data_IF_285530216972
#
_entry.id   IF_285530216972
#
_cell.length_a   1.000
_cell.length_b   1.000
_cell.length_c   1.000
_cell.angle_alpha   90.00
_cell.angle_beta   90.00
_cell.angle_gamma   90.00
#
_symmetry.space_group_name_H-M   'P 1'
#
loop_
_entity.id
_entity.type
_entity.pdbx_description
1 polymer ?
#
# COMPACT_ATOMS: atom_id res chain seq x y z
N UNK A 1 40.26 -12.38 20.95
CA UNK A 1 41.04 -11.29 20.23
C UNK A 1 41.59 -12.41 18.69
N UNK A 2 41.71 -12.55 17.76
CA UNK A 2 41.25 -13.41 16.77
C UNK A 2 39.98 -14.43 16.25
N UNK A 3 39.15 -13.72 15.31
CA UNK A 3 38.62 -14.40 13.94
C UNK A 3 37.35 -13.36 13.98
N UNK A 4 37.48 -12.10 13.31
CA UNK A 4 36.85 -10.73 13.08
C UNK A 4 37.79 -10.45 11.64
N UNK A 5 38.40 -11.64 10.78
CA UNK A 5 39.48 -10.71 9.32
C UNK A 5 39.11 -11.92 8.98
N UNK A 6 38.39 -12.96 8.34
CA UNK A 6 38.41 -13.78 7.15
C UNK A 6 36.51 -14.04 6.74
N UNK A 7 35.77 -13.29 6.02
CA UNK A 7 34.94 -13.09 5.39
C UNK A 7 35.11 -12.07 4.39
N UNK A 8 35.49 -11.10 3.79
CA UNK A 8 35.96 -9.77 3.22
C UNK A 8 36.39 -10.31 1.65
N UNK A 9 36.39 -11.59 1.10
CA UNK A 9 37.12 -12.51 0.04
C UNK A 9 36.47 -13.48 -0.22
N UNK A 10 35.48 -13.48 -0.88
CA UNK A 10 34.87 -14.13 -2.14
C UNK A 10 33.56 -14.01 -2.88
N UNK A 11 33.56 -13.33 -3.58
CA UNK A 11 32.15 -12.92 -4.55
C UNK A 11 32.23 -14.12 -5.20
N UNK A 12 30.96 -13.69 -5.80
CA UNK A 12 29.92 -15.15 -6.68
C UNK A 12 29.07 -16.20 -6.02
N UNK A 13 27.90 -15.64 -5.98
CA UNK A 13 27.01 -16.98 -6.40
C UNK A 13 26.64 -17.52 -5.00
N UNK A 14 25.08 -16.94 -4.29
CA UNK A 14 24.34 -17.60 -3.78
C UNK A 14 23.01 -17.10 -3.64
N UNK A 15 22.08 -17.59 -4.26
CA UNK A 15 20.50 -17.52 -3.81
C UNK A 15 20.36 -17.12 -3.05
N UNK A 16 19.74 -15.86 -2.45
CA UNK A 16 18.99 -15.89 -0.70
C UNK A 16 18.06 -17.11 -0.73
N UNK A 17 18.39 -17.46 0.38
CA UNK A 17 17.11 -18.21 0.32
C UNK A 17 15.91 -17.74 1.37
N UNK A 18 15.21 -16.93 0.35
CA UNK A 18 13.74 -16.81 0.76
C UNK A 18 13.22 -18.22 2.04
N UNK A 19 12.91 -18.98 1.58
CA UNK A 19 12.49 -20.05 2.22
C UNK A 19 13.17 -20.43 4.05
N UNK A 20 14.20 -19.80 4.24
CA UNK A 20 14.86 -19.74 5.55
C UNK A 20 14.30 -18.41 6.51
N UNK A 21 13.99 -17.40 5.71
CA UNK A 21 13.52 -16.29 6.53
C UNK A 21 11.63 -16.53 6.63
N UNK A 22 11.00 -17.43 5.81
CA UNK A 22 9.67 -17.44 5.46
C UNK A 22 9.70 -18.58 6.57
N UNK A 23 10.63 -19.43 6.70
CA UNK A 23 10.26 -20.27 8.20
C UNK A 23 10.87 -20.06 9.40
N UNK A 24 11.85 -18.99 9.53
CA UNK A 24 11.87 -18.13 10.86
C UNK A 24 10.51 -17.20 10.96
N UNK A 25 10.33 -16.30 9.88
CA UNK A 25 9.08 -15.84 10.40
C UNK A 25 7.20 -16.42 10.85
N UNK A 26 7.64 -18.03 10.35
CA UNK A 26 6.37 -18.78 10.57
C UNK A 26 6.91 -19.38 11.87
N UNK A 27 8.07 -19.79 12.51
CA UNK A 27 8.67 -20.20 13.49
C UNK A 27 8.28 -19.04 14.60
N UNK A 28 8.84 -18.02 14.44
CA UNK A 28 8.78 -16.87 15.27
C UNK A 28 7.36 -16.70 15.57
N UNK A 29 6.46 -16.17 14.27
CA UNK A 29 4.83 -16.30 14.86
C UNK A 29 3.84 -17.16 15.74
N UNK A 30 4.40 -18.84 15.40
CA UNK A 30 3.90 -19.54 16.76
C UNK A 30 4.87 -19.89 17.70
N UNK A 31 5.57 -18.95 18.14
CA UNK A 31 6.36 -18.60 19.38
C UNK A 31 5.57 -17.68 20.13
N UNK A 32 4.95 -16.83 18.93
CA UNK A 32 4.37 -15.51 19.69
C UNK A 32 3.05 -15.89 20.00
N UNK A 33 2.27 -16.61 19.29
CA UNK A 33 1.36 -17.46 19.59
C UNK A 33 0.95 -17.83 20.73
N UNK A 34 2.21 -18.97 21.27
CA UNK A 34 2.34 -19.32 22.15
C UNK A 34 2.65 -18.10 23.39
N UNK A 35 3.89 -17.44 23.63
CA UNK A 35 4.06 -16.39 24.83
C UNK A 35 2.74 -15.70 24.59
N UNK A 36 1.34 -15.11 24.20
CA UNK A 36 0.82 -14.84 23.96
C UNK A 36 -0.33 -15.33 24.72
N UNK A 37 -0.66 -16.89 24.49
CA UNK A 37 -1.47 -17.68 25.13
C UNK A 37 -1.17 -17.81 26.59
N UNK A 38 0.44 -18.26 26.76
CA UNK A 38 0.75 -17.74 28.30
C UNK A 38 0.89 -16.82 28.89
N UNK A 39 0.61 -15.48 28.75
CA UNK A 39 0.70 -14.44 29.23
C UNK A 39 -0.73 -14.01 29.83
N UNK A 40 -2.18 -14.46 28.86
CA UNK A 40 -3.21 -14.46 28.70
C UNK A 40 -4.03 -15.49 30.04
N UNK A 41 -3.09 -16.90 30.27
CA UNK A 41 -3.68 -17.92 31.04
C UNK A 41 -2.71 -17.01 32.42
N UNK A 42 -1.77 -15.94 32.08
CA UNK A 42 -0.73 -15.55 33.52
C UNK A 42 -2.06 -14.10 34.22
N UNK A 43 -2.22 -13.57 33.20
CA UNK A 43 -3.70 -12.44 33.43
C UNK A 43 -5.01 -13.31 34.36
N UNK A 44 -5.32 -14.21 33.71
CA UNK A 44 -6.56 -15.11 34.36
C UNK A 44 -6.22 -16.14 35.56
N UNK A 45 -4.81 -16.27 35.92
CA UNK A 45 -4.57 -16.49 37.14
C UNK A 45 -4.99 -15.52 38.49
N UNK A 46 -3.92 -14.28 37.69
CA UNK A 46 -4.01 -12.81 38.59
C UNK A 46 -5.27 -12.70 38.99
N UNK A 47 -6.23 -12.32 37.74
CA UNK A 47 -7.70 -11.85 38.03
C UNK A 47 -8.20 -12.81 39.47
N UNK A 48 -8.14 -14.32 39.18
CA UNK A 48 -9.21 -15.16 40.29
C UNK A 48 -8.45 -15.20 41.32
N UNK A 49 -6.91 -15.20 41.88
CA UNK A 49 -6.41 -15.07 43.09
C UNK A 49 -6.51 -13.13 43.68
N UNK A 50 -7.12 -12.31 43.07
CA UNK A 50 -7.63 -11.38 43.68
C UNK A 50 -9.35 -11.12 43.49
N UNK A 51 -10.27 -12.30 43.40
CA UNK A 51 -11.25 -11.86 43.90
C UNK A 51 -11.42 -13.13 45.03
N UNK A 52 -10.29 -13.14 45.44
CA UNK A 52 -10.61 -14.28 46.83
C UNK A 52 -10.29 -13.79 48.14
N UNK A 53 -9.63 -12.04 47.77
CA UNK A 53 -9.09 -11.35 48.91
C UNK A 53 -9.84 -10.27 49.82
N UNK A 54 -10.95 -10.47 48.53
CA UNK A 54 -11.67 -9.02 48.94
C UNK A 54 -13.43 -9.18 49.39
N UNK A 55 -13.69 -9.82 50.72
CA UNK A 55 -15.28 -9.80 51.63
C UNK A 55 -14.97 -9.19 52.92
N UNK A 56 -15.06 -8.02 53.12
CA UNK A 56 -15.56 -7.81 54.46
C UNK A 56 -16.41 -6.23 54.64
N UNK A 57 -17.66 -6.46 54.66
CA UNK A 57 -18.89 -5.12 55.34
C UNK A 57 -18.46 -3.58 55.76
N UNK A 58 -18.93 -2.68 55.26
CA UNK A 58 -19.89 -1.42 55.70
C UNK A 58 -19.00 -0.71 56.63
N UNK A 59 -19.55 0.61 57.21
CA UNK A 59 -19.83 1.63 56.88
C UNK A 59 -19.35 2.65 57.11
N UNK A 60 -20.56 3.83 56.49
CA UNK A 60 -20.36 5.37 56.55
C UNK A 60 -20.09 6.16 57.61
N UNK A 61 -19.70 7.40 57.27
CA UNK A 61 -19.82 9.03 58.09
C UNK A 61 -19.57 9.87 57.02
N UNK A 62 -20.63 11.16 57.32
CA UNK A 62 -20.38 12.35 56.74
C UNK A 62 -19.88 13.78 57.77
N UNK A 63 -19.72 14.85 57.02
CA UNK A 63 -19.89 16.14 57.61
C UNK A 63 -17.81 17.00 57.24
N UNK A 64 -17.69 18.11 57.09
CA UNK A 64 -18.30 19.21 56.53
C UNK A 64 -17.40 20.34 56.26
N UNK A 65 -17.07 21.27 55.60
CA UNK A 65 -16.98 22.76 55.42
C UNK A 65 -15.26 22.83 55.36
N UNK A 66 -15.74 24.65 54.61
CA UNK A 66 -15.35 25.62 54.52
C UNK A 66 -13.89 26.13 54.24
N UNK A 67 -13.53 26.55 52.96
CA UNK A 67 -13.05 27.72 52.06
C UNK A 67 -11.90 28.69 53.24
N UNK A 68 -11.34 29.28 51.86
CA UNK A 68 -9.92 30.26 51.71
C UNK A 68 -9.42 29.86 50.93
N UNK A 69 -9.07 31.01 49.42
CA UNK A 69 -8.85 32.06 49.73
C UNK A 69 -6.92 32.36 48.99
N UNK A 70 -7.08 33.32 47.73
CA UNK A 70 -6.08 33.39 46.39
C UNK A 70 -5.18 33.62 47.46
N UNK A 71 -3.91 33.41 46.16
CA UNK A 71 -2.52 33.80 45.79
C UNK A 71 -2.31 34.07 44.84
N UNK A 72 -1.78 35.48 43.70
CA UNK A 72 -0.90 35.73 42.55
C UNK A 72 0.28 36.05 42.75
N UNK A 73 1.34 35.08 41.87
CA UNK A 73 2.08 36.47 40.84
C UNK A 73 2.94 35.40 39.81
N UNK A 74 2.41 36.57 38.50
CA UNK A 74 3.84 36.17 37.18
C UNK A 74 5.01 36.03 37.63
N UNK A 75 6.50 35.39 36.74
CA UNK A 75 5.88 36.01 35.26
C UNK A 75 7.79 35.89 34.78
N UNK A 76 8.16 35.65 33.31
CA UNK A 76 8.98 35.83 32.44
C UNK A 76 10.12 35.06 32.58
N UNK A 77 11.25 34.94 31.39
CA UNK A 77 11.16 35.48 29.98
C UNK A 77 12.12 34.49 29.16
N UNK A 78 12.11 34.97 27.63
CA UNK A 78 12.96 34.45 26.65
C UNK A 78 14.76 34.21 26.87
N UNK A 79 14.99 33.05 26.27
CA UNK A 79 16.06 33.39 24.88
C UNK A 79 16.63 32.34 24.35
N UNK A 80 16.46 32.39 23.21
CA UNK A 80 16.63 31.77 21.43
C UNK A 80 18.03 31.06 21.59
N UNK A 81 18.60 30.36 20.67
CA UNK A 81 19.50 29.82 19.72
C UNK A 81 19.27 28.89 19.18
N UNK A 82 19.88 28.41 17.65
CA UNK A 82 19.67 28.09 16.58
C UNK A 82 21.14 27.44 16.57
N UNK A 83 20.56 25.77 16.54
CA UNK A 83 22.00 25.06 15.63
C UNK A 83 21.67 23.76 14.99
N UNK A 84 22.32 23.56 13.62
CA UNK A 84 21.78 22.77 12.97
C UNK A 84 22.40 22.00 12.62
N UNK A 85 21.74 20.22 11.72
CA UNK A 85 22.02 18.96 11.41
C UNK A 85 22.25 17.97 11.62
N UNK A 86 21.95 17.21 11.08
CA UNK A 86 21.79 15.87 10.90
C UNK A 86 20.50 15.01 11.90
N UNK A 87 20.02 13.79 11.03
CA UNK A 87 18.80 12.82 11.53
C UNK A 87 18.96 12.24 13.01
N UNK A 88 18.68 12.35 14.09
CA UNK A 88 18.27 11.62 14.70
C UNK A 88 16.72 11.32 14.56
N UNK A 89 16.15 9.86 14.67
CA UNK A 89 14.95 9.78 14.50
C UNK A 89 14.02 10.46 15.91
N UNK A 90 13.37 11.57 15.61
CA UNK A 90 12.70 12.49 16.94
C UNK A 90 11.94 11.56 17.56
N UNK A 91 12.23 11.02 18.95
CA UNK A 91 11.19 10.58 19.47
C UNK A 91 10.73 11.62 20.48
N UNK A 92 11.03 13.18 20.07
CA UNK A 92 9.91 13.70 20.41
C UNK A 92 8.89 13.90 19.53
N UNK A 93 8.75 13.60 18.48
CA UNK A 93 7.95 12.63 17.43
C UNK A 93 7.08 11.93 17.56
N UNK A 94 7.61 10.75 17.95
CA UNK A 94 7.01 9.67 19.23
C UNK A 94 5.90 9.84 20.15
N UNK A 95 6.45 10.69 20.89
CA UNK A 95 6.04 11.57 22.25
C UNK A 95 4.78 12.63 22.09
N UNK A 96 4.72 13.30 20.71
CA UNK A 96 3.44 13.72 20.16
C UNK A 96 2.45 12.76 19.63
N UNK A 97 2.77 12.04 18.78
CA UNK A 97 2.23 11.40 17.79
C UNK A 97 1.51 10.10 19.07
N UNK A 98 2.24 9.54 20.13
CA UNK A 98 1.74 8.17 21.64
C UNK A 98 0.51 9.79 22.13
N UNK A 99 0.64 10.91 21.93
CA UNK A 99 -0.03 12.07 22.68
C UNK A 99 -0.57 12.30 22.16
N UNK A 100 -0.95 12.04 20.59
CA UNK A 100 -2.45 12.53 19.62
C UNK A 100 -3.03 11.71 19.88
N UNK A 101 -2.42 10.11 20.14
CA UNK A 101 -3.38 9.01 20.37
C UNK A 101 -4.09 9.12 21.44
N UNK A 102 -2.74 9.37 22.58
CA UNK A 102 -3.35 9.36 23.89
C UNK A 102 -4.27 10.07 24.97
N UNK A 103 -3.76 11.26 24.14
CA UNK A 103 -3.57 13.03 25.06
C UNK A 103 -3.05 12.96 26.04
N UNK A 104 -2.10 13.90 26.27
CA UNK A 104 -0.83 14.43 26.64
C UNK A 104 -0.42 14.04 27.96
N UNK A 105 0.62 13.57 28.48
CA UNK A 105 0.89 12.99 29.78
C UNK A 105 1.40 14.19 30.58
N UNK A 106 0.35 14.57 30.68
CA UNK A 106 0.67 15.82 31.60
C UNK A 106 -0.59 16.21 32.80
N UNK A 107 -0.53 15.55 33.94
CA UNK A 107 -0.53 15.89 35.28
C UNK A 107 -0.65 14.69 35.83
N UNK A 108 0.15 14.08 36.60
CA UNK A 108 0.04 12.97 37.75
C UNK A 108 -0.01 13.88 38.92
N UNK A 109 -1.33 14.11 39.28
CA UNK A 109 -2.48 14.32 40.63
C UNK A 109 -2.64 13.13 40.72
N UNK A 110 -2.32 12.24 41.78
CA UNK A 110 -2.66 11.32 42.30
C UNK A 110 -4.20 11.56 43.41
N UNK A 111 -5.18 10.82 42.44
CA UNK A 111 -6.47 11.07 43.54
C UNK A 111 -7.36 11.15 42.61
N UNK A 112 -7.62 9.97 42.05
CA UNK A 112 -9.12 9.37 40.94
C UNK A 112 -9.22 8.27 41.60
N UNK A 113 -10.22 8.23 42.08
CA UNK A 113 -11.36 6.72 42.28
C UNK A 113 -11.67 6.26 41.26
N UNK A 114 -11.64 4.78 41.09
CA UNK A 114 -12.48 4.14 39.72
C UNK A 114 -13.56 4.67 39.40
N UNK A 115 -12.96 5.05 37.82
CA UNK A 115 -13.86 4.91 36.50
C UNK A 115 -12.71 5.42 35.09
N UNK A 116 -13.31 4.95 33.82
CA UNK A 116 -12.64 3.84 33.53
C UNK A 116 -11.28 4.83 32.64
N UNK A 117 -10.00 4.22 32.54
CA UNK A 117 -9.09 4.89 31.49
C UNK A 117 -9.45 4.50 30.14
N UNK A 118 -10.32 3.39 29.71
CA UNK A 118 -11.11 2.90 28.44
C UNK A 118 -11.66 3.96 28.17
N UNK A 119 -12.88 4.02 28.38
CA UNK A 119 -14.24 4.45 27.85
C UNK A 119 -13.71 6.36 27.41
N UNK A 120 -12.60 7.16 28.84
CA UNK A 120 -12.25 7.94 27.46
C UNK A 120 -11.67 8.18 26.21
N UNK A 121 -10.63 6.80 26.45
CA UNK A 121 -9.72 6.94 24.92
C UNK A 121 -10.34 6.36 23.88
N UNK A 122 -11.68 5.36 23.76
CA UNK A 122 -12.61 5.34 23.30
C UNK A 122 -13.18 6.68 22.83
N UNK A 123 -13.62 7.71 23.42
CA UNK A 123 -14.17 8.86 23.07
C UNK A 123 -13.09 9.14 22.27
N UNK A 124 -11.79 9.44 22.58
CA UNK A 124 -10.72 10.93 22.03
C UNK A 124 -10.97 9.98 20.18
N UNK A 125 -10.73 8.79 20.16
CA UNK A 125 -10.43 8.02 18.85
C UNK A 125 -11.50 7.92 18.20
N UNK A 126 -12.92 8.15 18.59
CA UNK A 126 -14.24 8.40 17.89
C UNK A 126 -14.57 9.87 17.31
N UNK A 127 -13.88 10.97 18.33
CA UNK A 127 -13.78 12.29 18.36
C UNK A 127 -13.08 12.64 17.05
N UNK A 128 -11.78 12.18 16.65
CA UNK A 128 -11.20 11.90 15.69
C UNK A 128 -11.72 11.87 13.92
N UNK A 129 -12.48 10.18 14.76
CA UNK A 129 -12.82 9.91 13.23
C UNK A 129 -13.66 10.40 13.07
N UNK A 130 -14.93 11.01 13.92
CA UNK A 130 -15.78 12.08 13.16
C UNK A 130 -15.84 13.38 13.12
N UNK A 131 -14.32 14.41 13.61
CA UNK A 131 -14.07 15.17 12.81
C UNK A 131 -13.28 15.17 11.58
N UNK A 132 -12.78 13.83 11.14
CA UNK A 132 -11.87 13.60 10.18
C UNK A 132 -12.98 13.39 8.78
N UNK A 133 -14.36 12.62 8.93
CA UNK A 133 -15.27 12.29 8.37
C UNK A 133 -15.51 13.77 7.73
N UNK A 134 -16.01 14.28 8.57
CA UNK A 134 -16.87 15.79 8.66
C UNK A 134 -15.98 16.59 7.82
N UNK A 135 -14.51 16.61 7.65
CA UNK A 135 -13.34 16.75 6.46
C UNK A 135 -13.71 16.58 5.56
N UNK A 136 -13.40 15.52 5.43
CA UNK A 136 -13.84 14.70 4.38
C UNK A 136 -15.07 14.96 3.21
N UNK A 137 -16.22 14.96 4.03
CA UNK A 137 -17.55 15.08 3.39
C UNK A 137 -17.23 16.42 3.34
N UNK A 138 -16.83 17.51 3.90
CA UNK A 138 -16.33 19.15 3.08
C UNK A 138 -15.35 19.03 2.29
N UNK A 139 -14.35 18.39 2.03
CA UNK A 139 -13.92 18.55 0.46
C UNK A 139 -14.62 18.01 -0.17
N UNK A 140 -15.50 16.78 -0.33
CA UNK A 140 -16.43 16.27 -1.52
C UNK A 140 -17.73 17.48 -1.62
N UNK A 141 -17.88 18.13 -0.91
CA UNK A 141 -19.43 19.12 -0.93
C UNK A 141 -18.52 20.17 -2.52
N UNK A 142 -19.20 19.82 -3.38
CA UNK A 142 -19.33 21.30 -4.35
C UNK A 142 -19.63 22.49 -3.93
N UNK A 143 -20.23 22.81 -3.39
CA UNK A 143 -21.30 24.20 -2.55
C UNK A 143 -20.42 24.89 -1.86
N UNK A 144 -18.91 24.42 -1.42
CA UNK A 144 -17.77 24.77 -0.67
C UNK A 144 -17.12 24.99 -1.40
N UNK A 145 -16.74 26.46 -1.76
CA UNK A 145 -15.00 27.11 -2.19
C UNK A 145 -13.65 26.35 -1.95
N UNK A 146 -13.16 26.00 -2.99
CA UNK A 146 -12.06 25.41 -2.62
C UNK A 146 -11.01 26.08 -1.90
N UNK A 147 -10.90 27.44 -1.88
CA UNK A 147 -10.24 28.55 -0.65
C UNK A 147 -10.67 28.19 0.92
N UNK A 148 -11.51 27.52 0.80
CA UNK A 148 -12.62 27.54 2.49
C UNK A 148 -12.13 25.97 2.87
N UNK A 149 -11.61 25.00 1.75
CA UNK A 149 -11.41 23.94 2.09
C UNK A 149 -9.73 23.28 2.27
N UNK A 150 -9.28 24.71 2.40
CA UNK A 150 -7.48 24.61 3.00
C UNK A 150 -7.37 23.92 4.09
N UNK A 151 -8.07 24.27 5.68
CA UNK A 151 -7.94 23.62 6.46
C UNK A 151 -8.31 22.43 6.66
N UNK A 152 -9.31 21.90 5.87
CA UNK A 152 -10.08 20.24 6.15
C UNK A 152 -8.80 19.47 5.25
N UNK A 153 -8.32 20.11 4.32
CA UNK A 153 -7.05 19.74 3.36
C UNK A 153 -5.59 19.50 4.50
N UNK A 154 -5.54 20.15 5.32
CA UNK A 154 -4.47 20.54 6.35
C UNK A 154 -4.77 19.07 7.13
N UNK A 155 -6.15 19.52 7.52
CA UNK A 155 -6.32 18.16 8.81
C UNK A 155 -6.48 17.14 8.16
N UNK A 156 -6.89 16.65 6.89
CA UNK A 156 -6.55 15.06 6.74
C UNK A 156 -5.53 14.75 6.41
N UNK A 157 -4.57 15.88 5.85
CA UNK A 157 -2.90 15.13 5.50
C UNK A 157 -2.76 15.03 6.75
N UNK A 158 -2.11 15.69 7.98
CA UNK A 158 -2.36 15.72 9.01
C UNK A 158 -2.41 14.19 9.60
N UNK A 159 -3.69 14.38 9.71
CA UNK A 159 -4.31 12.67 10.10
C UNK A 159 -3.41 11.51 9.61
N UNK A 160 -3.50 11.48 7.73
CA UNK A 160 -3.14 10.36 7.06
C UNK A 160 -1.84 10.47 7.57
N UNK A 161 -0.72 11.01 7.78
CA UNK A 161 0.80 10.79 7.66
C UNK A 161 0.90 10.36 9.49
N UNK A 162 0.13 11.02 10.40
CA UNK A 162 -0.15 10.55 11.73
C UNK A 162 -0.24 9.17 11.56
N UNK A 163 -0.94 8.68 10.86
CA UNK A 163 -1.76 6.89 11.13
C UNK A 163 -0.39 6.66 10.39
N UNK A 164 -0.13 7.02 9.21
CA UNK A 164 0.71 5.87 8.45
C UNK A 164 1.76 5.86 9.16
N UNK A 165 2.78 6.62 9.84
CA UNK A 165 3.63 7.12 11.37
C UNK A 165 3.83 5.97 11.82
N UNK A 166 2.43 5.80 12.32
CA UNK A 166 2.00 4.90 13.95
C UNK A 166 1.65 3.65 13.75
N UNK A 167 1.31 3.20 12.14
CA UNK A 167 1.36 2.17 11.55
C UNK A 167 2.35 1.38 10.97
N UNK A 168 3.33 2.52 10.83
CA UNK A 168 4.74 2.20 10.37
C UNK A 168 5.46 1.31 11.71
N UNK A 169 5.25 2.47 12.73
CA UNK A 169 5.90 1.80 13.87
C UNK A 169 5.64 0.28 14.48
N UNK A 170 4.24 0.54 14.30
CA UNK A 170 3.54 -0.53 15.17
C UNK A 170 3.30 -1.83 14.57
N UNK A 171 3.21 -1.86 13.00
CA UNK A 171 3.62 -2.99 12.19
C UNK A 171 5.32 -3.60 12.23
N UNK A 172 6.18 -3.14 12.52
CA UNK A 172 7.69 -3.67 13.17
C UNK A 172 7.36 -4.71 13.76
N UNK A 173 7.56 -5.83 13.36
CA UNK A 173 7.23 -7.04 14.42
C UNK A 173 8.79 -7.18 15.97
N UNK A 174 9.93 -6.59 15.75
CA UNK A 174 10.25 -6.09 17.23
C UNK A 174 9.88 -4.98 17.58
N UNK A 175 8.94 -4.54 17.75
CA UNK A 175 8.61 -3.20 18.09
C UNK A 175 6.84 -3.39 18.32
N UNK A 176 6.36 -4.42 17.94
CA UNK A 176 5.12 -5.14 18.35
C UNK A 176 5.26 -5.64 19.49
N UNK A 177 6.37 -6.22 19.97
CA UNK A 177 6.01 -6.99 21.14
C UNK A 177 6.27 -5.92 22.59
N UNK A 178 6.42 -4.62 22.65
CA UNK A 178 6.58 -4.12 23.59
C UNK A 178 5.29 -2.77 23.29
N UNK A 179 4.82 -2.97 22.57
CA UNK A 179 3.11 -1.78 22.25
C UNK A 179 2.47 -2.81 22.87
N UNK A 180 1.19 -2.27 23.69
CA UNK A 180 0.28 -2.48 24.06
C UNK A 180 -1.18 -3.11 23.30
N UNK A 181 -1.65 -3.81 23.71
CA UNK A 181 -2.34 -4.51 22.76
C UNK A 181 -3.70 -3.44 22.53
N UNK A 182 -3.96 -2.58 23.21
CA UNK A 182 -5.09 -1.60 23.09
C UNK A 182 -4.86 -0.47 21.98
N UNK A 183 -3.65 -0.41 22.61
CA UNK A 183 -2.81 0.91 21.53
C UNK A 183 -3.14 0.42 19.77
N UNK A 184 -2.65 -0.68 19.66
CA UNK A 184 -2.70 -1.79 18.48
C UNK A 184 -4.21 -1.59 18.16
N UNK A 185 -4.78 -2.00 18.97
CA UNK A 185 -6.47 -2.03 18.44
C UNK A 185 -6.63 -0.56 18.30
N UNK A 186 -6.64 0.46 18.72
CA UNK A 186 -7.08 1.74 18.25
C UNK A 186 -6.39 2.31 17.17
N UNK A 187 -5.18 1.95 16.80
CA UNK A 187 -4.38 2.50 15.29
C UNK A 187 -4.93 2.19 14.22
N UNK A 188 -5.41 0.58 14.12
CA UNK A 188 -5.54 -0.17 13.12
C UNK A 188 -6.79 0.00 13.38
N UNK A 189 -8.24 0.53 14.20
CA UNK A 189 -9.19 0.86 14.08
C UNK A 189 -9.33 2.32 13.14
N UNK A 190 -8.62 2.98 13.54
CA UNK A 190 -8.85 4.52 13.29
C UNK A 190 -8.37 4.59 12.01
N UNK A 191 -7.03 3.85 11.41
CA UNK A 191 -6.06 3.90 9.99
C UNK A 191 -7.42 2.77 9.09
N UNK A 192 -8.20 2.16 9.66
CA UNK A 192 -9.24 1.41 8.70
C UNK A 192 -10.18 2.48 8.01
N UNK A 193 -10.92 2.70 9.16
CA UNK A 193 -11.65 4.36 8.91
C UNK A 193 -11.13 4.96 8.08
N UNK A 194 -9.71 5.66 8.12
CA UNK A 194 -9.51 7.01 7.40
C UNK A 194 -9.09 5.72 5.78
N UNK A 195 -9.12 4.91 5.36
CA UNK A 195 -8.74 4.02 4.62
C UNK A 195 -9.77 4.04 3.93
N UNK A 196 -10.77 3.50 4.09
CA UNK A 196 -12.16 3.92 3.93
C UNK A 196 -12.37 5.03 3.59
N UNK A 197 -12.42 6.02 3.82
CA UNK A 197 -12.79 7.47 3.54
C UNK A 197 -11.77 8.56 2.36
N UNK A 198 -10.27 7.15 2.72
CA UNK A 198 -9.63 7.51 1.57
C UNK A 198 -9.96 7.58 -0.07
N UNK A 199 -10.72 5.82 0.19
CA UNK A 199 -10.92 5.11 -1.02
C UNK A 199 -12.34 5.61 -1.71
N UNK A 200 -13.64 6.14 -0.23
CA UNK A 200 -14.61 7.41 -0.79
C UNK A 200 -14.23 8.47 -1.90
N UNK A 201 -13.38 9.15 -1.32
CA UNK A 201 -12.69 10.40 -1.90
C UNK A 201 -12.05 10.37 -3.01
N UNK A 202 -10.94 9.45 -3.36
CA UNK A 202 -10.65 8.57 -4.47
C UNK A 202 -11.61 8.39 -5.68
N UNK A 203 -12.70 8.25 -4.73
CA UNK A 203 -13.52 7.47 -6.13
C UNK A 203 -14.18 8.52 -6.70
N UNK A 204 -14.88 9.71 -5.61
CA UNK A 204 -15.68 11.02 -6.09
C UNK A 204 -14.72 11.75 -7.14
N UNK A 205 -13.19 11.77 -7.21
CA UNK A 205 -12.68 12.91 -7.37
C UNK A 205 -11.80 12.54 -8.82
N UNK A 206 -11.89 10.98 -9.21
CA UNK A 206 -11.46 10.76 -10.54
C UNK A 206 -12.62 11.71 -11.45
N UNK A 207 -13.65 12.22 -11.54
CA UNK A 207 -14.07 13.13 -12.02
C UNK A 207 -13.83 14.71 -11.84
N UNK A 208 -13.30 15.55 -12.91
CA UNK A 208 -14.05 16.81 -13.27
C UNK A 208 -13.09 17.99 -12.49
N UNK A 209 -12.77 17.88 -11.10
CA UNK A 209 -12.45 19.16 -10.81
C UNK A 209 -10.53 19.13 -10.58
N UNK A 210 -10.18 20.42 -11.47
CA UNK A 210 -8.88 20.78 -11.20
C UNK A 210 -8.19 21.78 -9.99
N UNK A 211 -8.88 21.62 -9.11
CA UNK A 211 -8.78 22.74 -8.08
C UNK A 211 -7.43 22.29 -7.53
N UNK A 212 -6.70 23.21 -7.30
CA UNK A 212 -4.71 23.31 -6.84
C UNK A 212 -5.09 23.51 -5.37
N UNK A 213 -6.06 23.74 -4.89
CA UNK A 213 -5.84 23.37 -3.38
C UNK A 213 -5.70 22.16 -2.46
N UNK A 214 -6.83 21.20 -3.42
CA UNK A 214 -7.38 19.85 -2.95
C UNK A 214 -6.12 18.70 -3.43
N UNK A 215 -4.32 19.65 -4.40
CA UNK A 215 -3.53 18.56 -5.30
C UNK A 215 -2.76 17.57 -3.91
N UNK A 216 -2.36 18.37 -2.44
CA UNK A 216 -2.20 17.67 -1.43
C UNK A 216 -2.88 16.33 -0.14
N UNK A 217 -3.94 16.56 -0.64
CA UNK A 217 -4.80 15.63 -0.43
C UNK A 217 -4.92 14.02 -1.26
N UNK A 218 -5.09 14.92 -2.41
CA UNK A 218 -5.21 13.94 -3.68
C UNK A 218 -3.55 12.85 -3.75
N UNK A 219 -2.67 13.88 -3.59
CA UNK A 219 -1.40 13.02 -3.40
C UNK A 219 -1.12 12.23 -2.64
N UNK A 220 -1.67 11.82 -1.43
CA UNK A 220 -1.86 11.05 -0.35
C UNK A 220 -2.96 10.37 -0.25
N UNK A 221 -3.63 10.24 -0.89
CA UNK A 221 -5.17 9.88 -1.38
C UNK A 221 -5.01 8.47 -2.43
N UNK A 222 -3.50 9.41 -3.67
CA UNK A 222 -3.90 7.89 -4.80
C UNK A 222 -3.45 6.54 -4.66
N UNK A 223 -3.40 5.91 -5.45
CA UNK A 223 -3.13 4.70 -5.28
C UNK A 223 -1.81 4.79 -5.59
N UNK A 224 -0.83 5.19 -4.29
CA UNK A 224 0.98 4.89 -4.57
C UNK A 224 1.65 3.65 -3.85
N UNK A 225 2.58 3.44 -4.00
CA UNK A 225 3.17 2.25 -3.40
C UNK A 225 3.14 2.43 -1.38
N UNK A 226 3.35 3.93 -1.01
CA UNK A 226 3.22 4.10 0.04
C UNK A 226 1.61 4.25 0.97
N UNK A 227 0.36 4.37 -0.31
CA UNK A 227 -1.02 4.17 0.13
C UNK A 227 -1.12 3.00 0.36
N UNK A 228 -0.22 1.36 -0.90
CA UNK A 228 -0.47 0.17 -0.30
C UNK A 228 0.41 -0.46 0.95
N UNK A 229 1.42 0.27 1.12
CA UNK A 229 2.17 0.16 2.47
C UNK A 229 1.26 0.34 3.79
N UNK A 230 0.55 1.49 3.44
CA UNK A 230 0.15 1.74 4.69
C UNK A 230 -1.69 1.08 5.01
N UNK A 231 -2.15 0.43 4.22
CA UNK A 231 -2.93 -0.44 4.17
C UNK A 231 -2.45 -1.61 4.53
N UNK A 232 -1.40 -2.32 3.96
CA UNK A 232 -0.23 -3.49 4.52
C UNK A 232 -0.18 -3.55 6.03
N UNK A 233 0.27 -2.47 6.44
CA UNK A 233 0.53 -2.04 7.71
C UNK A 233 -0.54 -2.41 8.70
N UNK A 234 -1.79 -1.69 8.37
CA UNK A 234 -2.87 -1.85 8.94
C UNK A 234 -3.54 -2.79 9.00
N UNK A 235 -3.52 -4.14 8.27
CA UNK A 235 -4.12 -5.20 8.18
C UNK A 235 -2.85 -6.02 9.15
N UNK A 236 -1.51 -6.11 9.27
CA UNK A 236 -0.89 -6.68 9.73
C UNK A 236 -0.63 -6.30 11.23
N UNK A 237 -0.94 -5.13 11.53
CA UNK A 237 -1.06 -4.57 13.46
C UNK A 237 -2.76 -5.01 13.57
N UNK A 238 -3.68 -5.16 12.76
CA UNK A 238 -5.02 -5.96 13.46
C UNK A 238 -4.83 -7.03 13.04
N UNK A 239 -3.75 -8.32 12.77
CA UNK A 239 -3.81 -9.59 12.86
C UNK A 239 -3.18 -9.94 13.96
N UNK A 240 -2.40 -9.20 14.57
CA UNK A 240 -1.75 -8.94 15.65
C UNK A 240 -2.38 -9.07 17.27
N UNK A 241 -3.39 -8.24 16.47
CA UNK A 241 -4.62 -8.18 17.87
C UNK A 241 -5.55 -9.43 17.42
N UNK A 242 -5.63 -10.20 16.70
CA UNK A 242 -6.63 -11.21 16.22
C UNK A 242 -7.95 -10.87 15.95
N UNK A 243 -7.85 -9.59 14.68
CA UNK A 243 -9.04 -8.77 13.93
C UNK A 243 -8.59 -9.65 12.34
N UNK A 244 -8.77 -11.07 12.45
CA UNK A 244 -8.93 -11.22 11.27
C UNK A 244 -9.96 -10.48 10.00
N UNK A 245 -10.78 -10.62 10.81
CA UNK A 245 -12.16 -9.64 9.57
C UNK A 245 -11.53 -8.49 9.21
N UNK A 246 -10.57 -7.26 10.53
CA UNK A 246 -10.59 -6.03 9.67
C UNK A 246 -9.70 -6.03 9.15
N UNK A 247 -8.50 -7.02 9.09
CA UNK A 247 -7.06 -7.33 8.40
C UNK A 247 -7.81 -7.74 6.74
N UNK A 248 -8.92 -8.36 6.91
CA UNK A 248 -9.56 -9.24 5.60
C UNK A 248 -10.18 -7.90 4.59
N UNK A 249 -10.64 -6.84 5.52
CA UNK A 249 -11.27 -5.55 5.20
C UNK A 249 -10.52 -4.71 4.47
N UNK A 250 -9.59 -4.33 5.45
CA UNK A 250 -8.33 -3.58 4.72
C UNK A 250 -8.21 -4.02 3.82
N UNK A 251 -7.58 -5.11 3.36
CA UNK A 251 -6.71 -5.65 2.15
C UNK A 251 -7.74 -5.93 0.76
N UNK A 252 -9.47 -5.88 1.52
CA UNK A 252 -10.32 -5.91 0.55
C UNK A 252 -10.78 -4.91 -0.52
N UNK A 253 -10.54 -3.48 0.21
CA UNK A 253 -10.21 -2.07 0.23
C UNK A 253 -9.18 -1.99 -0.70
N UNK A 254 -8.19 -2.48 -0.60
CA UNK A 254 -6.80 -1.73 -1.67
C UNK A 254 -7.19 -3.13 -2.36
N UNK A 255 -7.62 -4.52 -2.99
CA UNK A 255 -7.92 -5.06 -4.15
C UNK A 255 -9.11 -3.89 -4.55
N UNK A 256 -10.15 -4.07 -4.46
CA UNK A 256 -11.33 -3.29 -5.08
C UNK A 256 -10.94 -1.95 -5.36
N UNK A 257 -10.08 -1.29 -5.03
CA UNK A 257 -8.84 -0.20 -5.50
C UNK A 257 -8.05 -0.30 -6.90
N UNK A 258 -7.18 -1.92 -6.77
CA UNK A 258 -6.42 -2.08 -8.04
C UNK A 258 -7.25 -2.33 -9.11
N UNK A 259 -8.55 -3.20 -9.01
CA UNK A 259 -9.08 -3.57 -9.98
C UNK A 259 -9.50 -1.87 -10.63
N UNK A 260 -9.96 -1.78 -9.89
CA UNK A 260 -10.97 0.23 -10.31
C UNK A 260 -9.73 0.54 -11.25
N UNK A 261 -8.71 1.05 -10.92
CA UNK A 261 -8.02 2.24 -11.62
C UNK A 261 -7.87 1.58 -12.69
N UNK A 262 -7.98 3.26 -13.97
CA UNK A 262 -8.25 2.69 -15.52
C UNK A 262 -7.05 2.39 -15.72
N UNK A 263 -7.15 1.75 -16.81
CA UNK A 263 -5.23 1.44 -17.69
C UNK A 263 -4.73 3.07 -18.45
N UNK A 264 -5.41 3.67 -18.35
CA UNK A 264 -4.56 5.14 -18.63
C UNK A 264 -3.69 5.69 -17.51
N UNK A 265 -4.91 5.51 -16.13
CA UNK A 265 -3.80 5.93 -15.00
C UNK A 265 -2.84 5.25 -14.37
N UNK A 266 -2.51 3.87 -15.23
CA UNK A 266 -1.92 2.98 -14.35
C UNK A 266 -0.35 3.33 -14.67
N UNK A 267 0.45 4.15 -14.08
CA UNK A 267 2.35 3.82 -14.46
C UNK A 267 2.67 2.12 -14.59
N UNK A 268 2.50 1.93 -15.45
CA UNK A 268 3.15 0.46 -15.78
C UNK A 268 3.98 -0.31 -14.95
N UNK A 269 5.31 0.63 -14.49
CA UNK A 269 6.25 -0.04 -13.79
C UNK A 269 6.22 0.21 -12.24
N UNK A 270 5.01 0.55 -11.63
CA UNK A 270 4.43 0.79 -10.47
C UNK A 270 3.22 -0.08 -10.18
N UNK A 271 2.47 0.23 -10.77
CA UNK A 271 1.01 -0.72 -10.52
C UNK A 271 1.31 -2.43 -10.66
N UNK A 272 2.34 -2.77 -11.27
CA UNK A 272 2.47 -4.35 -11.20
C UNK A 272 3.35 -4.21 -9.70
N UNK A 273 4.17 -3.39 -9.16
CA UNK A 273 4.69 -3.41 -7.97
C UNK A 273 3.29 -3.32 -6.77
N UNK A 274 2.34 -2.81 -6.93
CA UNK A 274 1.14 -2.61 -6.04
C UNK A 274 0.64 -4.19 -5.85
N UNK A 275 0.40 -4.62 -6.95
CA UNK A 275 -0.18 -5.98 -7.34
C UNK A 275 0.62 -6.52 -6.77
N UNK A 276 2.00 -6.85 -6.61
CA UNK A 276 2.72 -8.13 -6.75
C UNK A 276 2.87 -7.80 -4.76
N UNK A 277 2.78 -6.41 -4.21
CA UNK A 277 3.25 -6.21 -3.09
C UNK A 277 1.64 -6.63 -2.20
N UNK A 278 0.14 -6.17 -2.96
CA UNK A 278 -0.71 -7.07 -2.43
C UNK A 278 -0.71 -8.27 -2.15
N UNK A 279 -0.66 -9.09 -3.36
CA UNK A 279 -0.53 -10.32 -2.73
C UNK A 279 0.07 -11.45 -2.28
N UNK A 280 1.38 -10.63 -2.31
CA UNK A 280 2.39 -11.47 -1.70
C UNK A 280 2.12 -11.28 0.05
N UNK A 281 1.44 -10.04 0.26
CA UNK A 281 1.42 -9.63 1.69
C UNK A 281 -0.21 -10.23 2.37
N UNK A 282 -1.07 -10.49 1.44
CA UNK A 282 -2.19 -10.91 1.68
C UNK A 282 -2.29 -12.60 1.59
N UNK A 283 -0.86 -13.06 1.24
CA UNK A 283 -0.50 -14.47 0.92
C UNK A 283 0.39 -14.91 2.33
N UNK A 284 0.99 -13.69 3.22
CA UNK A 284 1.84 -14.02 4.02
C UNK A 284 0.55 -14.13 5.25
N UNK A 285 -0.22 -13.34 5.59
CA UNK A 285 -1.53 -13.23 5.93
C UNK A 285 -2.10 -14.33 6.30
N UNK A 286 -2.09 -15.34 4.99
CA UNK A 286 -2.86 -16.54 5.22
C UNK A 286 -4.63 -16.30 4.63
N UNK A 287 -4.70 -14.95 3.68
CA UNK A 287 -5.62 -14.55 3.36
C UNK A 287 -5.73 -14.97 2.19
N UNK A 288 -5.37 -16.09 1.49
CA UNK A 288 -4.48 -16.33 0.12
C UNK A 288 -4.20 -14.82 -0.60
N UNK A 289 -3.35 -15.35 -2.11
CA UNK A 289 -3.25 -14.34 -2.80
C UNK A 289 -4.24 -13.12 -3.61
N UNK A 290 -5.59 -13.53 -4.05
CA UNK A 290 -6.58 -12.75 -3.78
C UNK A 290 -8.02 -12.89 -3.19
N UNK A 291 -9.25 -12.22 -2.86
CA UNK A 291 -9.72 -12.40 -2.27
C UNK A 291 -10.90 -13.70 -2.98
N UNK A 292 -10.90 -13.32 -4.16
CA UNK A 292 -11.58 -14.48 -5.18
C UNK A 292 -10.66 -15.01 -6.37
N UNK A 293 -11.33 -16.54 -7.15
CA UNK A 293 -10.99 -16.85 -8.43
C UNK A 293 -11.23 -15.46 -9.46
N UNK A 294 -12.18 -15.15 -9.49
CA UNK A 294 -12.15 -13.73 -10.48
C UNK A 294 -11.42 -13.05 -10.31
N UNK A 295 -11.18 -12.48 -9.21
CA UNK A 295 -9.85 -11.51 -8.74
C UNK A 295 -8.71 -11.31 -9.08
N UNK A 296 -8.26 -12.97 -9.11
CA UNK A 296 -7.05 -13.42 -9.57
C UNK A 296 -6.79 -13.58 -11.22
N UNK A 297 -7.91 -14.15 -11.59
CA UNK A 297 -7.82 -14.11 -12.91
C UNK A 297 -7.83 -12.66 -13.77
N UNK A 298 -8.23 -11.72 -13.12
CA UNK A 298 -8.21 -10.27 -13.53
C UNK A 298 -6.77 -9.42 -13.32
N UNK A 299 -6.02 -9.81 -12.39
CA UNK A 299 -4.74 -9.54 -11.43
C UNK A 299 -3.37 -10.36 -11.91
N UNK A 300 -3.65 -11.21 -12.56
CA UNK A 300 -2.92 -12.32 -12.56
C UNK A 300 -1.71 -12.23 -13.83
N UNK A 301 -2.21 -11.20 -14.72
CA UNK A 301 -0.87 -10.49 -15.62
C UNK A 301 0.28 -9.84 -15.06
N UNK A 302 -0.23 -9.49 -13.67
CA UNK A 302 0.72 -8.44 -12.84
C UNK A 302 1.08 -9.46 -11.74
N UNK A 303 0.83 -10.55 -11.87
CA UNK A 303 1.44 -11.28 -10.13
C UNK A 303 2.62 -11.53 -10.29
N UNK A 304 3.14 -11.78 -11.27
CA UNK A 304 4.33 -12.22 -11.77
C UNK A 304 4.76 -11.92 -13.35
N UNK A 305 6.15 -11.52 -13.26
CA UNK A 305 6.82 -11.69 -14.49
C UNK A 305 6.86 -12.54 -15.73
N UNK A 306 6.22 -12.37 -16.86
CA UNK A 306 5.86 -13.52 -17.90
C UNK A 306 6.91 -13.72 -18.83
N UNK A 307 8.12 -12.43 -18.46
CA UNK A 307 9.13 -12.46 -19.24
C UNK A 307 9.80 -11.97 -18.72
N UNK A 308 11.37 -12.92 -18.63
CA UNK A 308 12.46 -12.18 -18.38
C UNK A 308 12.94 -10.71 -18.13
N UNK A 309 12.98 -10.13 -19.22
CA UNK A 309 13.23 -9.00 -19.79
C UNK A 309 12.40 -7.67 -18.79
N UNK A 310 13.17 -7.62 -18.25
CA UNK A 310 12.45 -6.07 -17.54
C UNK A 310 11.44 -5.38 -18.29
N UNK A 311 12.42 -4.60 -19.43
CA UNK A 311 12.45 -3.45 -20.35
C UNK A 311 10.97 -4.20 -20.91
N UNK A 312 11.16 -5.07 -22.19
CA UNK A 312 9.75 -5.77 -22.19
C UNK A 312 8.57 -6.06 -21.76
N UNK A 313 9.11 -6.57 -20.52
CA UNK A 313 7.47 -6.66 -19.22
C UNK A 313 6.87 -5.58 -19.10
N UNK A 314 7.79 -4.38 -19.20
CA UNK A 314 7.00 -2.76 -18.78
C UNK A 314 6.57 -2.36 -20.51
N UNK A 315 7.02 -2.69 -21.48
CA UNK A 315 6.19 -2.33 -22.31
C UNK A 315 4.91 -3.38 -22.58
N UNK A 316 5.20 -4.37 -22.44
CA UNK A 316 3.59 -5.44 -22.34
C UNK A 316 2.43 -4.59 -21.44
N UNK A 317 3.14 -4.82 -20.40
CA UNK A 317 2.06 -3.82 -19.25
C UNK A 317 1.83 -2.76 -19.90
N UNK A 318 2.01 -1.82 -20.87
CA UNK A 318 1.53 -0.37 -21.14
C UNK A 318 0.55 -0.68 -22.19
N UNK A 319 1.43 -1.84 -22.81
CA UNK A 319 -0.28 -2.31 -23.91
C UNK A 319 -1.99 -2.83 -22.93
N UNK A 320 -1.97 -3.29 -21.80
CA UNK A 320 -3.07 -3.27 -21.09
C UNK A 320 -3.67 -2.78 -21.70
N UNK A 321 -5.02 -2.52 -21.46
CA UNK A 321 -6.58 -2.37 -21.93
C UNK A 321 -6.42 -1.07 -22.77
N UNK A 322 -5.53 -1.42 -24.19
CA UNK A 322 -5.82 -0.75 -25.13
C UNK A 322 -6.67 -1.23 -26.04
N UNK A 323 -7.18 -0.26 -26.81
CA UNK A 323 -8.76 -0.83 -27.42
C UNK A 323 -8.49 -1.33 -28.72
N UNK A 324 -7.39 -1.24 -29.46
CA UNK A 324 -6.70 -1.65 -30.55
C UNK A 324 -5.61 -1.98 -30.64
N UNK A 325 -4.83 -3.07 -31.62
CA UNK A 325 -3.57 -3.56 -31.57
C UNK A 325 -3.28 -4.39 -33.24
N UNK A 326 -1.75 -4.32 -33.18
CA UNK A 326 -1.44 -4.84 -34.09
C UNK A 326 -0.14 -6.15 -33.54
N UNK A 327 -0.16 -7.17 -34.35
CA UNK A 327 0.72 -7.75 -34.07
C UNK A 327 1.48 -8.12 -35.55
N UNK A 328 2.74 -8.12 -35.68
CA UNK A 328 3.71 -8.25 -36.95
C UNK A 328 4.25 -9.79 -36.43
N UNK A 329 4.04 -10.99 -37.27
CA UNK A 329 4.52 -12.20 -37.48
C UNK A 329 5.99 -11.95 -38.16
N UNK A 330 6.94 -12.94 -37.48
CA UNK A 330 8.26 -12.31 -37.87
C UNK A 330 8.47 -14.45 -39.40
N UNK A 331 9.14 -13.91 -40.36
CA UNK A 331 9.04 -15.22 -40.97
C UNK A 331 10.10 -16.18 -40.12
N UNK A 332 9.96 -17.35 -40.21
CA UNK A 332 10.65 -18.48 -39.18
C UNK A 332 12.48 -18.70 -39.99
N UNK A 333 12.26 -18.08 -41.10
CA UNK A 333 13.79 -17.63 -41.34
C UNK A 333 14.30 -16.80 -41.23
N UNK A 334 13.83 -15.59 -40.33
CA UNK A 334 14.40 -14.69 -39.59
C UNK A 334 15.69 -15.09 -38.52
N UNK A 335 17.00 -14.69 -39.02
CA UNK A 335 18.00 -14.84 -38.04
C UNK A 335 17.96 -13.99 -36.71
N UNK A 336 18.73 -14.18 -35.89
CA UNK A 336 18.83 -13.29 -34.23
C UNK A 336 19.59 -12.27 -34.59
N UNK A 337 20.63 -11.84 -36.09
CA UNK A 337 21.13 -10.78 -35.95
C UNK A 337 20.36 -9.78 -36.88
N UNK A 338 19.49 -10.30 -37.11
CA UNK A 338 18.36 -8.92 -37.78
C UNK A 338 17.33 -8.87 -36.86
N UNK A 339 16.89 -9.61 -35.95
CA UNK A 339 16.31 -9.42 -34.49
C UNK A 339 16.79 -8.42 -33.99
N UNK A 340 18.05 -8.63 -33.59
CA UNK A 340 18.95 -7.21 -33.05
C UNK A 340 19.31 -6.11 -32.99
N UNK A 341 19.63 -5.91 -34.91
CA UNK A 341 19.60 -4.78 -35.24
C UNK A 341 18.08 -4.05 -35.46
N UNK A 342 16.81 -4.86 -35.43
CA UNK A 342 15.71 -4.12 -35.79
C UNK A 342 15.48 -3.63 -34.64
N UNK A 343 15.90 -4.29 -33.24
CA UNK A 343 15.44 -3.75 -31.86
C UNK A 343 16.53 -2.38 -31.40
N UNK A 344 17.62 -2.45 -32.66
CA UNK A 344 18.46 -1.41 -31.93
C UNK A 344 17.50 -0.44 -33.05
N UNK A 345 17.39 -0.36 -34.07
CA UNK A 345 16.53 0.45 -34.93
C UNK A 345 15.05 1.28 -34.32
N UNK A 346 14.93 0.13 -33.94
CA UNK A 346 13.34 0.48 -32.97
C UNK A 346 13.37 1.06 -31.52
N UNK A 347 14.95 0.85 -30.83
CA UNK A 347 15.22 1.74 -29.56
C UNK A 347 15.24 3.10 -30.20
N UNK A 348 16.06 3.26 -31.52
CA UNK A 348 16.68 4.82 -31.59
C UNK A 348 15.46 5.64 -32.13
N UNK A 349 13.86 4.91 -32.58
CA UNK A 349 12.74 5.83 -32.92
C UNK A 349 11.70 5.90 -31.84
N UNK A 350 11.50 7.07 -31.63
CA UNK A 350 10.78 7.87 -30.30
C UNK A 350 9.24 7.14 -30.64
N UNK A 351 8.90 7.15 -31.47
CA UNK A 351 7.23 6.80 -32.26
C UNK A 351 6.89 4.84 -32.06
N UNK A 352 8.36 4.40 -32.37
CA UNK A 352 8.08 2.74 -31.62
C UNK A 352 8.69 2.28 -30.26
N UNK A 353 8.53 3.34 -29.47
CA UNK A 353 8.93 3.14 -28.09
C UNK A 353 8.12 1.87 -27.04
N UNK A 354 6.95 2.02 -27.49
CA UNK A 354 5.89 1.24 -26.84
C UNK A 354 5.71 -0.19 -28.48
N UNK A 355 6.23 -0.26 -29.09
CA UNK A 355 6.15 -1.86 -29.50
C UNK A 355 6.94 -2.66 -29.20
N UNK A 356 7.01 -3.67 -28.59
CA UNK A 356 6.82 -4.44 -27.83
C UNK A 356 7.75 -6.13 -28.83
N UNK A 357 8.90 -6.34 -28.56
CA UNK A 357 9.55 -7.15 -29.74
C UNK A 357 10.12 -8.62 -28.29
N UNK A 358 9.02 -9.99 -29.09
CA UNK A 358 8.73 -10.80 -28.23
C UNK A 358 9.11 -12.51 -29.34
N UNK A 359 9.40 -13.08 -28.82
CA UNK A 359 9.63 -14.57 -29.08
C UNK A 359 10.57 -15.63 -28.99
N UNK A 360 10.45 -17.02 -28.94
CA UNK A 360 11.44 -18.10 -28.19
C UNK A 360 11.67 -19.07 -29.67
N UNK A 361 10.72 -19.25 -30.67
CA UNK A 361 10.59 -19.87 -31.42
C UNK A 361 9.78 -19.22 -33.24
N UNK A 362 9.10 -18.41 -32.39
CA UNK A 362 8.19 -17.53 -33.82
C UNK A 362 8.70 -15.85 -33.30
N UNK A 363 9.12 -15.07 -33.65
CA UNK A 363 9.25 -13.85 -33.46
C UNK A 363 8.37 -13.09 -33.85
N UNK A 364 7.85 -11.94 -33.06
CA UNK A 364 6.46 -11.05 -33.36
C UNK A 364 7.02 -9.45 -32.94
N UNK A 365 6.68 -8.63 -33.39
CA UNK A 365 6.25 -7.09 -33.26
C UNK A 365 5.05 -6.62 -32.51
N UNK A 366 4.35 -6.31 -31.50
CA UNK A 366 3.08 -5.91 -31.18
C UNK A 366 3.15 -4.73 -30.67
N UNK A 367 1.81 -4.28 -31.01
CA UNK A 367 1.79 -2.93 -30.63
C UNK A 367 0.27 -2.60 -30.07
N UNK A 368 -0.45 -1.96 -29.05
CA UNK A 368 -1.79 -1.35 -28.48
C UNK A 368 -1.91 -0.08 -28.73
N UNK A 369 -2.41 0.76 -29.48
CA UNK A 369 -2.92 1.80 -29.73
C UNK A 369 -4.19 2.19 -29.15
N UNK A 370 -3.84 3.98 -29.05
CA UNK A 370 -5.62 4.52 -28.50
C UNK A 370 -6.60 4.55 -29.79
N UNK A 371 -6.48 4.44 -30.71
CA UNK A 371 -7.20 4.53 -32.08
C UNK A 371 -6.45 3.75 -33.41
N UNK A 372 -7.31 3.27 -34.06
CA UNK A 372 -6.98 2.88 -35.50
C UNK A 372 -5.79 4.00 -36.29
N UNK A 373 -6.11 5.06 -35.91
CA UNK A 373 -5.13 5.74 -37.13
C UNK A 373 -3.45 5.66 -35.83
N UNK A 374 -3.60 5.51 -34.88
CA UNK A 374 -2.20 5.51 -33.98
C UNK A 374 -1.96 4.15 -34.49
N UNK A 375 -2.51 2.82 -34.46
CA UNK A 375 -1.74 1.33 -34.87
C UNK A 375 -1.54 1.54 -36.23
N UNK A 376 -2.43 2.16 -37.05
CA UNK A 376 -1.91 2.13 -38.61
C UNK A 376 -0.76 2.72 -38.53
N UNK A 377 0.03 3.97 -37.83
CA UNK A 377 0.70 5.03 -38.17
C UNK A 377 1.93 4.34 -37.87
N UNK A 378 2.00 3.34 -36.44
CA UNK A 378 2.85 2.53 -35.48
C UNK A 378 3.69 1.83 -36.70
N UNK A 379 2.56 1.09 -37.13
CA UNK A 379 2.52 -0.44 -37.97
C UNK A 379 3.10 0.25 -39.07
N UNK A 380 3.55 1.77 -39.76
CA UNK A 380 3.81 1.79 -40.97
C UNK A 380 5.12 1.99 -41.14
N UNK A 381 5.35 2.48 -40.16
CA UNK A 381 6.74 3.10 -39.16
C UNK A 381 7.08 1.46 -39.01
N UNK A 382 6.88 0.39 -38.58
CA UNK A 382 7.51 -0.60 -38.38
C UNK A 382 8.04 -1.77 -39.42
N UNK A 383 6.62 -1.37 -39.92
CA UNK A 383 6.74 -2.23 -41.55
C UNK A 383 8.49 -1.49 -42.13
N UNK A 384 8.50 -0.37 -42.22
CA UNK A 384 9.57 0.24 -42.79
C UNK A 384 11.10 -0.14 -42.12
N UNK A 385 11.10 -0.01 -40.71
CA UNK A 385 12.16 -0.80 -40.06
C UNK A 385 12.32 -1.99 -40.58
N UNK A 386 11.48 -2.97 -40.79
CA UNK A 386 11.44 -4.25 -41.30
C UNK A 386 11.98 -4.35 -42.45
N UNK A 387 11.74 -3.92 -43.43
CA UNK A 387 12.16 -3.58 -44.62
C UNK A 387 13.85 -3.25 -44.87
N UNK A 388 14.10 -2.13 -44.00
CA UNK A 388 15.31 -1.79 -43.64
C UNK A 388 16.33 -2.77 -42.71
N UNK A 389 15.96 -3.48 -41.96
CA UNK A 389 16.71 -4.66 -41.55
C UNK A 389 16.36 -6.19 -42.34
N UNK A 390 16.10 -6.12 -43.54
CA UNK A 390 15.41 -7.21 -44.68
C UNK A 390 14.96 -8.21 -43.29
N UNK A 391 13.71 -7.79 -42.43
CA UNK A 391 13.24 -9.20 -41.90
C UNK A 391 11.50 -9.05 -42.85
N UNK A 392 11.80 -10.33 -43.12
CA UNK A 392 10.15 -10.60 -43.77
C UNK A 392 9.12 -10.92 -42.62
N UNK A 393 8.15 -10.42 -42.96
CA UNK A 393 6.61 -10.49 -42.31
C UNK A 393 5.83 -11.64 -42.82
N UNK A 394 5.34 -12.89 -42.21
CA UNK A 394 4.72 -13.32 -42.46
C UNK A 394 2.86 -12.81 -42.17
N UNK A 395 2.54 -12.50 -43.28
CA UNK A 395 1.03 -11.85 -43.70
C UNK A 395 0.45 -12.63 -42.95
N UNK A 396 0.10 -14.14 -42.91
CA UNK A 396 -0.78 -14.95 -42.66
C UNK A 396 -1.14 -14.86 -41.23
N UNK A 397 0.26 -15.06 -40.82
CA UNK A 397 0.13 -15.12 -38.92
C UNK A 397 0.47 -13.62 -38.41
N UNK A 398 0.06 -12.62 -39.01
CA UNK A 398 0.11 -11.10 -38.83
C UNK A 398 -1.27 -10.78 -38.39
N UNK A 399 -1.46 -9.81 -37.78
CA UNK A 399 -3.10 -9.56 -37.01
C UNK A 399 -3.32 -7.77 -37.19
N UNK A 400 -3.58 -6.92 -37.99
CA UNK A 400 -3.51 -5.56 -38.35
C UNK A 400 -5.31 -5.28 -37.75
N UNK A 401 -4.81 -4.15 -36.85
CA UNK A 401 -6.11 -3.27 -36.48
C UNK A 401 -7.05 -4.60 -35.66
N UNK A 402 -6.87 -5.32 -35.04
CA UNK A 402 -7.59 -5.92 -33.99
C UNK A 402 -8.03 -5.59 -32.63
N UNK A 403 -9.27 -5.59 -32.12
CA UNK A 403 -9.62 -5.15 -31.00
C UNK A 403 -8.74 -6.53 -29.26
N UNK A 404 -8.46 -7.59 -30.00
CA UNK A 404 -7.54 -7.70 -29.21
C UNK A 404 -6.26 -8.94 -29.61
N UNK A 405 -5.03 -9.42 -28.83
CA UNK A 405 -4.23 -10.16 -29.09
C UNK A 405 -4.00 -10.98 -28.60
N UNK A 406 -3.06 -12.10 -28.79
CA UNK A 406 -2.66 -13.18 -27.87
C UNK A 406 -1.19 -12.82 -27.80
N UNK A 407 -0.40 -12.87 -26.42
CA UNK A 407 0.43 -13.13 -25.64
C UNK A 407 0.71 -14.11 -25.07
N UNK A 408 1.99 -15.03 -25.26
CA UNK A 408 1.41 -16.53 -24.70
C UNK A 408 0.04 -16.83 -24.38
N UNK A 409 -0.14 -17.38 -22.68
CA UNK A 409 -1.54 -17.75 -22.77
C UNK A 409 -2.26 -16.43 -22.30
N UNK A 410 -2.26 -15.38 -22.57
CA UNK A 410 -2.61 -14.03 -21.95
C UNK A 410 -3.34 -13.40 -23.54
N UNK A 411 -4.68 -13.27 -23.16
CA UNK A 411 -5.48 -12.40 -24.17
C UNK A 411 -5.38 -11.04 -23.85
N UNK A 412 -4.93 -9.95 -24.93
CA UNK A 412 -5.24 -8.75 -24.34
C UNK A 412 -6.32 -7.74 -24.88
N UNK A 413 -6.77 -7.06 -24.47
CA UNK A 413 -8.08 -6.30 -24.82
C UNK A 413 -8.36 -5.06 -23.88
N UNK A 414 -9.26 -4.21 -24.37
CA UNK A 414 -9.92 -3.26 -24.14
C UNK A 414 -10.10 -3.15 -22.38
N UNK A 415 -10.56 -4.67 -21.73
CA UNK A 415 -11.17 -5.25 -20.65
C UNK A 415 -9.46 -5.29 -19.69
N UNK A 416 -8.46 -5.11 -20.53
CA UNK A 416 -6.95 -5.60 -19.76
C UNK A 416 -6.87 -7.04 -20.05
N UNK A 417 -5.31 -7.67 -19.85
CA UNK A 417 -5.15 -8.97 -20.23
C UNK A 417 -5.40 -10.03 -18.92
N UNK A 418 -6.10 -11.03 -20.16
CA UNK A 418 -6.78 -12.60 -19.17
C UNK A 418 -6.53 -13.74 -19.78
N UNK A 419 -6.29 -14.28 -19.09
CA UNK A 419 -5.74 -15.81 -18.92
C UNK A 419 -6.47 -16.20 -19.95
N UNK A 420 -6.51 -16.93 -21.12
CA UNK A 420 -7.55 -17.75 -21.86
C UNK A 420 -7.39 -18.91 -21.50
N UNK A 421 -8.66 -19.26 -21.10
CA UNK A 421 -8.84 -20.75 -20.96
C UNK A 421 -7.71 -21.11 -21.83
N UNK A 422 -7.05 -22.75 -20.94
CA UNK A 422 -6.51 -22.84 -22.48
C UNK A 422 -7.58 -23.59 -23.24
N UNK A 423 -7.56 -23.52 -24.59
CA UNK A 423 -7.95 -24.78 -25.84
C UNK A 423 -7.48 -26.16 -24.85
N UNK A 424 -8.55 -26.75 -24.70
CA UNK A 424 -8.12 -28.33 -23.85
C UNK A 424 -6.85 -28.77 -24.67
#
# INVERSE_FOLDING_TARGET
MARIEESCRLGRGRRDNSAGLEHFMMLYAERLRKSVFAQRDEEQRGTLESLEVGNSVEPKKRMKGKKGVTGKSNGHGDFASRSSTKSAVDTSAMSAVIGALLGSPGSATKNAKDSPKSTRRDAIVQESIQKTTAAFARLRDSSIPAADKLEDVQRICKVIRRLDNATEVQSDPNKMIGTGVQLRIDVSFEALQVIHMIQKFYRVDQGTNADSELAPVRELCATTLDFVRFVVRTAWISLSVDRKAQASEAMGVLEKRLLKTPFGERNSSEFRKLVQMYSEERDAMGLGRTSSPDTFRHLEWYLRNTVENSKLQMTLDRMAGRPIYFKLALDSQTSDDQIVLARAVIDAIPALKDVACFGKTGWSFVYGGTSKDDVTRVRNIMMKVADRTGIQVDDQNSQFSTPAIHIGQFKFSAAGPLRSAAAA
#
